data_IF_093815390050
#
_entry.id   IF_093815390050
#
_cell.length_a   1.000
_cell.length_b   1.000
_cell.length_c   1.000
_cell.angle_alpha   90.00
_cell.angle_beta   90.00
_cell.angle_gamma   90.00
#
_symmetry.space_group_name_H-M   'P 1'
#
loop_
_entity.id
_entity.type
_entity.pdbx_description
1 polymer ?
#
# COMPACT_ATOMS: atom_id res chain seq x y z
N UNK A 1 15.75 -2.55 77.88
CA UNK A 1 16.73 -2.24 76.78
C UNK A 1 16.92 -4.01 76.30
N UNK A 2 17.84 -3.93 75.24
CA UNK A 2 18.06 -4.60 73.99
C UNK A 2 16.87 -4.99 73.05
N UNK A 3 16.91 -4.52 71.99
CA UNK A 3 17.73 -4.30 70.95
C UNK A 3 17.81 -5.27 70.02
N UNK A 4 16.62 -5.55 68.79
CA UNK A 4 17.31 -6.50 68.13
C UNK A 4 16.86 -5.61 66.38
N UNK A 5 17.62 -5.62 65.93
CA UNK A 5 17.87 -4.48 64.54
C UNK A 5 17.27 -5.60 63.33
N UNK A 6 16.60 -6.05 62.70
CA UNK A 6 16.78 -6.95 61.63
C UNK A 6 17.12 -6.30 60.45
N UNK A 7 18.47 -6.25 60.23
CA UNK A 7 18.24 -5.85 58.73
C UNK A 7 17.99 -7.08 57.46
N UNK A 8 16.89 -6.69 56.78
CA UNK A 8 16.49 -7.54 55.77
C UNK A 8 16.91 -6.93 54.44
N UNK A 9 17.88 -7.79 53.62
CA UNK A 9 18.60 -7.49 52.90
C UNK A 9 17.69 -7.09 51.71
N UNK A 10 17.64 -6.00 51.01
CA UNK A 10 16.57 -6.00 49.68
C UNK A 10 17.06 -6.34 48.50
N UNK A 11 17.46 -7.60 47.86
CA UNK A 11 18.09 -8.41 46.91
C UNK A 11 17.17 -7.68 45.53
N UNK A 12 17.47 -6.35 45.27
CA UNK A 12 17.63 -5.72 44.01
C UNK A 12 17.72 -7.15 43.03
N UNK A 13 16.76 -7.71 42.52
CA UNK A 13 17.23 -8.63 41.04
C UNK A 13 16.71 -7.36 39.88
N UNK A 14 18.09 -6.86 39.30
CA UNK A 14 17.93 -6.05 38.35
C UNK A 14 17.54 -7.16 37.23
N UNK A 15 16.37 -7.12 36.76
CA UNK A 15 15.68 -7.83 34.90
C UNK A 15 16.18 -7.13 34.42
N UNK A 16 17.70 -7.50 33.53
CA UNK A 16 17.96 -7.36 32.69
C UNK A 16 16.55 -7.30 31.26
N UNK A 17 16.08 -6.26 30.93
CA UNK A 17 15.36 -6.79 29.94
C UNK A 17 16.37 -6.66 28.75
N UNK A 18 16.50 -7.86 28.52
CA UNK A 18 17.47 -8.68 27.24
C UNK A 18 16.46 -7.59 26.34
N UNK A 19 17.29 -6.29 25.21
CA UNK A 19 16.84 -6.25 23.98
C UNK A 19 16.84 -7.62 23.02
N UNK A 20 15.53 -7.89 23.14
CA UNK A 20 14.90 -8.84 21.86
C UNK A 20 15.28 -8.19 20.62
N UNK A 21 16.18 -9.37 19.74
CA UNK A 21 16.94 -9.18 18.73
C UNK A 21 16.02 -8.47 17.60
N UNK A 22 16.40 -7.89 17.24
CA UNK A 22 15.49 -6.41 15.96
C UNK A 22 15.93 -7.50 15.13
N UNK A 23 14.38 -7.58 14.77
CA UNK A 23 14.16 -8.31 13.43
C UNK A 23 15.27 -7.67 12.47
N UNK A 24 15.73 -8.39 11.71
CA UNK A 24 17.15 -7.53 10.48
C UNK A 24 16.21 -6.70 9.98
N UNK A 25 16.86 -5.53 9.68
CA UNK A 25 15.81 -4.34 8.93
C UNK A 25 15.78 -4.10 7.82
N UNK A 26 14.17 -4.23 7.56
CA UNK A 26 13.46 -4.62 6.11
C UNK A 26 14.33 -4.22 4.98
N UNK A 27 15.04 -4.67 3.98
CA UNK A 27 15.42 -3.75 3.04
C UNK A 27 14.73 -4.42 2.01
N UNK A 28 14.34 -2.91 1.76
CA UNK A 28 13.29 -2.26 0.29
C UNK A 28 13.87 -2.16 -0.92
N UNK A 29 13.01 -2.69 -1.65
CA UNK A 29 13.50 -2.92 -2.89
C UNK A 29 12.03 -3.23 -3.65
N UNK A 30 12.00 -3.71 -4.73
CA UNK A 30 11.33 -4.32 -5.58
C UNK A 30 10.03 -4.93 -4.89
N UNK A 31 8.62 -4.90 -5.19
CA UNK A 31 7.46 -5.44 -4.77
C UNK A 31 7.58 -6.94 -4.50
N UNK A 32 7.70 -7.51 -3.51
CA UNK A 32 7.46 -9.47 -3.61
C UNK A 32 6.03 -9.28 -4.31
N UNK A 33 6.06 -10.41 -5.07
CA UNK A 33 4.44 -11.37 -6.07
C UNK A 33 4.03 -11.41 -5.16
N UNK A 34 4.32 -11.83 -4.35
CA UNK A 34 3.55 -12.90 -3.20
C UNK A 34 2.67 -11.66 -2.64
N UNK A 35 2.56 -10.94 -2.27
CA UNK A 35 1.84 -9.39 -2.21
C UNK A 35 -0.04 -9.71 -2.64
N UNK A 36 0.33 -9.99 -4.01
CA UNK A 36 -1.11 -10.20 -4.75
C UNK A 36 -1.67 -11.25 -3.95
N UNK A 37 -0.92 -12.50 -3.66
CA UNK A 37 -1.51 -13.87 -3.44
C UNK A 37 -1.72 -13.64 -1.93
N UNK A 38 -1.15 -13.02 -1.34
CA UNK A 38 -0.98 -12.91 0.33
C UNK A 38 -2.06 -11.83 0.72
N UNK A 39 -2.70 -10.70 0.00
CA UNK A 39 -3.43 -10.04 0.58
C UNK A 39 -4.41 -10.22 0.06
N UNK A 40 -5.67 -10.70 0.87
CA UNK A 40 -6.93 -11.02 0.80
C UNK A 40 -8.26 -9.85 -0.04
N UNK A 41 -7.58 -8.93 -0.51
CA UNK A 41 -8.26 -7.35 -1.20
C UNK A 41 -9.48 -8.01 -2.26
N UNK A 42 -10.74 -7.60 -1.87
CA UNK A 42 -11.54 -8.05 -2.88
C UNK A 42 -11.69 -7.06 -3.98
N UNK A 43 -12.00 -7.76 -5.65
CA UNK A 43 -11.50 -6.96 -6.46
C UNK A 43 -12.28 -5.54 -6.78
N UNK A 44 -10.92 -4.75 -6.83
CA UNK A 44 -11.71 -2.94 -7.09
C UNK A 44 -11.98 -3.27 -8.25
N UNK A 45 -11.23 -3.57 -9.40
CA UNK A 45 -11.97 -3.74 -10.59
C UNK A 45 -13.14 -4.19 -11.15
N UNK A 46 -14.08 -4.08 -11.70
CA UNK A 46 -14.89 -5.05 -12.07
C UNK A 46 -14.60 -5.98 -13.32
N UNK A 47 -14.29 -7.25 -13.20
CA UNK A 47 -14.00 -8.23 -14.16
C UNK A 47 -14.79 -8.19 -15.68
N UNK A 48 -16.44 -7.90 -15.58
CA UNK A 48 -16.92 -7.64 -16.77
C UNK A 48 -16.56 -6.53 -17.62
N UNK A 49 -15.78 -5.60 -16.75
CA UNK A 49 -15.66 -4.25 -17.35
C UNK A 49 -14.41 -4.19 -18.35
N UNK A 50 -13.51 -4.95 -17.35
CA UNK A 50 -11.87 -5.09 -17.45
C UNK A 50 -12.02 -6.10 -19.01
N UNK A 51 -12.81 -7.17 -19.01
CA UNK A 51 -12.74 -8.03 -20.38
C UNK A 51 -13.12 -7.71 -21.67
N UNK A 52 -14.14 -6.52 -21.40
CA UNK A 52 -14.35 -5.97 -22.36
C UNK A 52 -13.02 -4.64 -23.11
N UNK A 53 -11.96 -4.70 -22.33
CA UNK A 53 -10.91 -3.70 -22.66
C UNK A 53 -9.68 -4.99 -23.05
N UNK A 54 -8.92 -4.60 -24.80
CA UNK A 54 -8.15 -5.82 -25.25
C UNK A 54 -6.60 -5.78 -24.12
N UNK A 55 -6.09 -6.57 -24.47
CA UNK A 55 -5.62 -7.35 -23.14
C UNK A 55 -4.09 -6.92 -23.73
N UNK A 56 -3.83 -6.37 -25.17
CA UNK A 56 -2.49 -6.39 -26.10
C UNK A 56 -2.41 -5.34 -26.09
N UNK A 57 -3.65 -4.15 -25.62
CA UNK A 57 -3.20 -2.73 -25.27
C UNK A 57 -1.95 -2.44 -24.43
N UNK A 58 -1.32 -1.18 -24.35
CA UNK A 58 -0.50 -0.73 -23.43
C UNK A 58 -0.91 -0.49 -22.06
N UNK A 59 -0.24 -0.31 -21.10
CA UNK A 59 -0.97 -0.27 -19.75
C UNK A 59 -1.71 0.49 -19.16
N UNK A 60 -1.18 1.78 -19.59
CA UNK A 60 -2.04 3.47 -19.41
C UNK A 60 -3.11 3.32 -20.39
N UNK A 61 -2.87 2.17 -21.69
CA UNK A 61 -4.59 2.97 -22.94
C UNK A 61 -4.84 1.69 -21.90
N UNK A 62 -4.86 0.34 -21.69
CA UNK A 62 -5.81 -0.48 -20.88
C UNK A 62 -6.13 -0.04 -19.90
N UNK A 63 -5.70 0.88 -18.93
CA UNK A 63 -6.20 1.04 -17.52
C UNK A 63 -7.42 2.16 -17.70
N UNK A 64 -7.18 3.22 -19.00
CA UNK A 64 -8.18 4.28 -19.63
C UNK A 64 -8.98 3.78 -20.09
N UNK A 65 -9.11 2.50 -20.65
CA UNK A 65 -10.15 1.79 -21.21
C UNK A 65 -11.20 1.00 -19.86
N UNK A 66 -10.46 0.98 -19.21
CA UNK A 66 -10.96 -0.24 -17.69
C UNK A 66 -11.83 1.40 -17.01
N UNK A 67 -11.02 2.54 -16.92
CA UNK A 67 -11.88 3.64 -16.24
C UNK A 67 -13.03 4.38 -16.94
N UNK A 68 -12.59 4.37 -18.32
CA UNK A 68 -14.24 4.48 -19.60
C UNK A 68 -15.35 3.53 -19.21
N UNK A 69 -14.89 2.88 -19.23
CA UNK A 69 -16.09 1.31 -19.08
C UNK A 69 -16.33 1.59 -17.75
N UNK A 70 -15.56 2.18 -16.80
CA UNK A 70 -16.52 1.84 -15.18
C UNK A 70 -16.95 3.55 -15.40
N UNK A 71 -17.35 4.70 -16.34
CA UNK A 71 -17.13 6.16 -15.47
C UNK A 71 -16.79 6.51 -15.18
N UNK A 72 -15.37 6.42 -14.37
CA UNK A 72 -14.58 6.53 -13.76
C UNK A 72 -13.67 7.81 -14.56
N UNK A 73 -13.87 8.18 -15.44
CA UNK A 73 -13.06 9.49 -16.67
C UNK A 73 -13.96 10.82 -16.72
N UNK A 74 -13.61 11.75 -16.68
CA UNK A 74 -14.38 13.21 -17.12
C UNK A 74 -13.44 13.46 -18.10
N UNK A 75 -13.96 13.03 -19.65
CA UNK A 75 -13.23 13.41 -20.27
C UNK A 75 -11.55 12.66 -20.66
N UNK A 76 -10.71 13.57 -20.49
CA UNK A 76 -9.03 13.22 -20.34
C UNK A 76 -8.56 12.86 -18.44
N UNK A 77 -9.74 13.26 -17.88
CA UNK A 77 -9.14 13.44 -16.07
C UNK A 77 -10.65 11.64 -15.83
N UNK A 78 -9.78 11.72 -14.68
CA UNK A 78 -10.20 10.93 -13.39
C UNK A 78 -11.38 11.66 -12.99
N UNK A 79 -12.85 11.26 -13.12
CA UNK A 79 -13.74 11.48 -12.20
C UNK A 79 -13.48 11.31 -10.79
N UNK A 80 -13.38 11.98 -10.02
CA UNK A 80 -12.87 11.97 -8.63
C UNK A 80 -14.18 11.85 -7.77
N UNK A 81 -14.93 12.61 -8.48
CA UNK A 81 -16.36 12.76 -7.68
C UNK A 81 -16.82 11.33 -7.76
N UNK A 82 -17.08 10.51 -8.76
CA UNK A 82 -17.45 9.33 -9.17
C UNK A 82 -16.71 7.90 -8.26
N UNK A 83 -15.38 8.42 -8.68
CA UNK A 83 -14.40 7.32 -8.13
C UNK A 83 -14.48 7.17 -6.54
N UNK A 84 -14.60 8.03 -6.35
CA UNK A 84 -14.98 8.58 -4.65
C UNK A 84 -15.89 8.13 -4.35
N UNK A 85 -17.31 8.02 -4.80
CA UNK A 85 -18.75 7.71 -4.61
C UNK A 85 -18.10 6.09 -4.66
N UNK A 86 -17.66 5.97 -5.85
CA UNK A 86 -17.86 3.89 -6.01
C UNK A 86 -16.91 3.09 -4.85
N UNK A 87 -15.81 4.13 -4.26
CA UNK A 87 -14.97 3.18 -3.08
C UNK A 87 -15.99 3.69 -1.82
N UNK A 88 -16.77 4.80 -1.69
CA UNK A 88 -18.06 4.44 -0.32
C UNK A 88 -18.46 3.44 -0.37
N UNK A 89 -19.07 3.44 -1.70
CA UNK A 89 -19.92 1.59 -1.57
C UNK A 89 -18.85 0.44 -1.57
N UNK A 90 -17.71 0.78 -1.65
CA UNK A 90 -17.16 -0.23 -1.99
C UNK A 90 -16.39 -0.67 -0.42
N UNK A 91 -16.59 0.47 0.74
CA UNK A 91 -16.17 0.33 1.65
C UNK A 91 -17.61 -0.01 2.52
N UNK A 92 -18.57 0.14 2.04
CA UNK A 92 -20.12 0.06 2.30
C UNK A 92 -19.94 -1.48 2.46
N UNK A 93 -19.58 -2.54 1.27
CA UNK A 93 -19.58 -3.57 0.82
C UNK A 93 -18.55 -4.64 1.59
N UNK A 94 -17.80 -4.19 2.19
CA UNK A 94 -16.35 -4.52 2.57
C UNK A 94 -15.61 -3.55 3.71
N UNK A 95 -16.59 -3.71 4.76
CA UNK A 95 -16.05 -2.81 5.89
C UNK A 95 -14.83 -2.99 6.58
N UNK A 96 -14.28 -4.26 6.81
CA UNK A 96 -13.10 -3.98 6.79
C UNK A 96 -11.76 -3.39 6.29
N UNK A 97 -12.21 -3.03 5.23
CA UNK A 97 -11.38 -1.88 3.93
C UNK A 97 -11.84 -0.19 4.16
N UNK A 98 -12.43 0.21 5.03
CA UNK A 98 -12.70 1.24 5.29
C UNK A 98 -11.14 2.27 5.73
N UNK A 99 -10.47 1.45 6.25
CA UNK A 99 -9.55 2.48 6.69
C UNK A 99 -8.64 2.71 5.29
N UNK A 100 -8.22 1.74 4.31
CA UNK A 100 -7.70 1.97 3.37
C UNK A 100 -8.69 2.94 2.22
N UNK A 101 -9.96 2.55 2.32
CA UNK A 101 -11.13 3.39 1.75
C UNK A 101 -10.83 4.82 2.09
N UNK A 102 -10.43 5.25 3.15
CA UNK A 102 -10.24 6.60 3.68
C UNK A 102 -9.21 6.85 3.32
N UNK A 103 -8.58 6.06 3.57
CA UNK A 103 -6.36 6.93 3.21
C UNK A 103 -6.74 7.10 1.85
N UNK A 104 -7.01 6.53 0.67
CA UNK A 104 -7.32 6.44 -0.75
C UNK A 104 -8.02 7.79 -1.10
N UNK A 105 -9.07 8.01 -0.40
CA UNK A 105 -10.37 9.16 -0.75
C UNK A 105 -9.06 10.70 -0.24
N UNK A 106 -8.43 10.70 0.90
CA UNK A 106 -7.83 11.49 1.10
C UNK A 106 -6.53 11.58 0.23
N UNK A 107 -5.64 10.58 0.23
CA UNK A 107 -4.31 10.91 -0.49
C UNK A 107 -4.51 10.74 -2.08
N UNK A 108 -5.21 10.30 -2.85
CA UNK A 108 -5.58 9.81 -4.65
C UNK A 108 -6.53 10.69 -4.82
N UNK A 109 -7.41 10.69 -4.72
CA UNK A 109 -8.77 11.46 -4.79
C UNK A 109 -8.97 12.67 -4.31
N UNK A 110 -8.31 13.29 -3.51
CA UNK A 110 -7.99 14.80 -3.30
C UNK A 110 -7.31 15.52 -3.87
N UNK A 111 -7.48 16.80 -4.09
CA UNK A 111 -6.78 17.65 -5.11
C UNK A 111 -6.16 17.14 -5.85
N UNK A 112 -4.42 17.96 -6.54
CA UNK A 112 -4.34 16.86 -7.60
C UNK A 112 -3.13 15.88 -6.95
N UNK A 113 -3.51 14.78 -8.07
CA UNK A 113 -2.35 13.35 -8.00
C UNK A 113 -1.19 13.85 -8.72
N UNK A 114 -0.05 13.88 -8.36
CA UNK A 114 1.55 14.12 -8.33
C UNK A 114 1.34 12.28 -9.57
N UNK A 115 1.98 11.90 -10.44
CA UNK A 115 2.87 10.96 -11.56
C UNK A 115 3.14 9.87 -10.17
N UNK A 116 2.40 8.91 -10.29
CA UNK A 116 3.07 7.69 -9.38
C UNK A 116 3.70 6.54 -9.74
N UNK A 117 3.90 6.86 -10.92
CA UNK A 117 5.05 5.64 -11.97
C UNK A 117 5.38 6.19 -13.22
N UNK A 118 6.18 5.81 -13.78
CA UNK A 118 6.74 5.77 -15.04
C UNK A 118 5.94 6.00 -16.72
N UNK A 119 4.59 6.01 -16.14
CA UNK A 119 3.66 6.44 -17.22
C UNK A 119 3.29 7.70 -17.04
N UNK A 120 4.00 8.38 -17.53
CA UNK A 120 3.43 9.77 -17.50
C UNK A 120 2.47 10.01 -18.25
N UNK A 121 1.39 11.47 -17.67
CA UNK A 121 0.28 11.71 -18.21
C UNK A 121 -0.71 10.40 -18.55
N UNK A 122 -0.83 9.86 -17.38
CA UNK A 122 -1.79 8.70 -17.23
C UNK A 122 -2.40 8.96 -16.23
N UNK A 123 -2.99 10.00 -16.15
CA UNK A 123 -4.18 9.93 -14.78
C UNK A 123 -4.24 8.54 -14.60
N UNK A 124 -5.43 7.58 -15.07
CA UNK A 124 -5.82 6.39 -14.95
C UNK A 124 -4.82 5.00 -14.10
N UNK A 125 -3.45 5.54 -15.09
CA UNK A 125 -2.52 4.74 -13.95
C UNK A 125 -2.01 4.88 -12.44
N UNK A 126 -2.03 6.36 -12.40
CA UNK A 126 -1.55 6.68 -11.19
C UNK A 126 -2.90 6.64 -10.19
N UNK A 127 -3.99 6.77 -10.78
CA UNK A 127 -5.35 6.60 -9.53
C UNK A 127 -4.92 5.25 -9.39
N UNK A 128 -4.86 4.36 -10.27
CA UNK A 128 -4.84 2.82 -10.00
C UNK A 128 -4.03 2.10 -8.73
N UNK A 129 -2.46 3.09 -9.36
CA UNK A 129 -1.11 2.61 -8.40
C UNK A 129 -1.55 3.28 -7.11
N UNK A 130 -2.12 4.64 -6.93
CA UNK A 130 -2.07 4.77 -5.85
C UNK A 130 -3.22 4.42 -4.70
N UNK A 131 -4.39 4.03 -5.65
CA UNK A 131 -5.00 3.12 -4.76
C UNK A 131 -4.59 1.98 -4.18
N UNK A 132 -4.08 0.95 -4.97
CA UNK A 132 -3.29 -0.02 -4.83
C UNK A 132 -2.11 -0.14 -3.92
N UNK A 133 -1.48 1.03 -3.26
CA UNK A 133 -0.66 1.72 -2.19
C UNK A 133 -1.68 1.65 -1.20
N UNK A 134 -2.48 2.62 -1.40
CA UNK A 134 -3.43 2.77 -0.04
C UNK A 134 -3.84 1.43 0.41
N UNK A 135 -4.64 0.38 -0.25
CA UNK A 135 -5.03 -0.62 0.13
C UNK A 135 -4.01 -1.59 0.89
N UNK A 136 -2.89 -1.61 0.17
CA UNK A 136 -1.24 -2.38 0.39
C UNK A 136 -1.15 -1.85 2.05
N UNK A 137 -0.84 0.08 2.05
CA UNK A 137 -0.61 0.24 3.33
C UNK A 137 -1.41 0.41 4.27
N UNK A 138 -2.79 0.41 4.44
CA UNK A 138 -3.73 0.27 5.03
C UNK A 138 -4.59 -1.09 5.58
N UNK A 139 -4.42 -2.02 4.94
CA UNK A 139 -4.69 -3.49 5.11
C UNK A 139 -4.42 -3.70 6.28
N UNK A 140 -5.63 -4.14 7.22
CA UNK A 140 -5.64 -4.45 8.95
C UNK A 140 -4.84 -6.15 8.41
N UNK A 141 -4.48 -6.38 9.74
CA UNK A 141 -3.73 -7.93 10.00
C UNK A 141 -4.28 -8.75 9.66
N UNK A 142 -6.06 -9.09 9.94
CA UNK A 142 -6.60 -9.76 9.17
C UNK A 142 -7.49 -10.21 7.74
N UNK A 143 -6.89 -9.16 7.26
CA UNK A 143 -6.28 -9.16 5.18
C UNK A 143 -5.58 -9.84 4.80
N UNK A 144 -4.54 -10.21 5.69
CA UNK A 144 -3.53 -10.90 5.22
C UNK A 144 -3.60 -12.20 5.58
N UNK A 145 -3.26 -12.99 4.75
CA UNK A 145 -2.34 -14.47 4.70
C UNK A 145 -1.86 -14.50 5.87
N UNK A 146 -1.67 -15.35 7.09
CA UNK A 146 -1.09 -15.80 8.08
C UNK A 146 0.18 -16.65 7.91
N UNK A 147 0.38 -17.55 6.36
CA UNK A 147 0.96 -18.23 5.63
C UNK A 147 2.24 -17.43 6.30
N UNK A 148 3.43 -19.09 6.36
CA UNK A 148 4.99 -18.32 6.16
C UNK A 148 5.25 -17.59 4.66
N UNK A 149 4.55 -18.29 3.65
CA UNK A 149 4.76 -17.83 2.51
C UNK A 149 4.59 -16.04 2.42
N UNK A 150 3.86 -15.80 3.35
CA UNK A 150 3.32 -14.77 3.30
C UNK A 150 4.04 -13.59 4.05
N UNK A 151 5.14 -13.66 5.16
CA UNK A 151 5.90 -13.20 5.82
C UNK A 151 6.78 -11.96 5.05
N UNK A 152 7.31 -12.24 4.22
CA UNK A 152 7.61 -11.17 3.46
C UNK A 152 7.18 -10.10 2.94
N UNK A 153 5.67 -10.26 2.23
CA UNK A 153 4.54 -9.46 2.09
C UNK A 153 4.25 -8.58 2.89
N UNK A 154 4.11 -9.39 4.36
CA UNK A 154 3.56 -8.26 5.26
C UNK A 154 4.53 -7.68 5.86
N UNK A 155 5.96 -7.79 5.95
CA UNK A 155 6.83 -7.16 6.12
C UNK A 155 6.94 -6.09 5.51
N UNK A 156 7.05 -6.05 4.40
CA UNK A 156 7.12 -5.20 3.22
C UNK A 156 6.54 -4.13 3.05
N UNK A 157 5.13 -4.80 3.17
CA UNK A 157 3.77 -3.74 3.50
C UNK A 157 4.01 -3.05 4.68
N UNK A 158 4.25 -3.66 6.24
CA UNK A 158 4.52 -2.22 7.02
C UNK A 158 5.83 -1.28 6.63
N UNK A 159 7.09 -1.97 6.27
CA UNK A 159 7.98 -1.36 6.46
C UNK A 159 8.62 -0.43 5.24
N UNK A 160 7.81 -0.68 3.74
CA UNK A 160 8.45 -0.23 2.34
C UNK A 160 7.67 0.68 2.21
N UNK A 161 8.07 1.46 1.02
CA UNK A 161 7.28 2.12 -0.12
C UNK A 161 6.06 1.17 -0.78
N UNK A 162 5.40 1.54 -1.48
CA UNK A 162 4.66 0.90 -2.81
C UNK A 162 5.42 1.58 -3.78
N UNK A 163 5.86 1.39 -4.31
CA UNK A 163 6.61 1.38 -6.05
C UNK A 163 6.66 0.18 -7.47
N UNK A 164 6.13 0.84 -8.23
CA UNK A 164 6.09 0.48 -9.38
C UNK A 164 7.58 -0.21 -9.49
N UNK A 165 8.03 -1.36 -9.71
CA UNK A 165 9.75 -1.99 -10.12
C UNK A 165 10.04 -0.96 -11.16
N UNK A 166 9.52 -0.37 -12.00
CA UNK A 166 10.08 0.01 -13.07
C UNK A 166 10.35 1.39 -12.67
N UNK A 167 10.19 1.35 -11.28
CA UNK A 167 10.44 3.35 -10.65
C UNK A 167 12.09 3.01 -10.39
N UNK A 168 12.75 2.00 -10.21
CA UNK A 168 13.60 1.43 -9.93
C UNK A 168 15.06 1.21 -10.92
N UNK A 169 14.63 1.57 -12.19
CA UNK A 169 15.61 1.64 -13.24
C UNK A 169 16.33 2.76 -12.93
N UNK A 170 17.73 2.09 -14.20
CA UNK A 170 18.87 2.86 -13.97
C UNK A 170 18.43 4.44 -14.74
N UNK A 171 17.33 4.56 -15.45
CA UNK A 171 16.71 5.85 -16.12
C UNK A 171 15.23 6.09 -15.89
N UNK A 172 14.98 6.78 -15.18
CA UNK A 172 13.74 6.91 -15.03
C UNK A 172 13.06 8.44 -15.34
N UNK A 173 11.70 9.04 -15.80
CA UNK A 173 11.37 10.10 -16.58
C UNK A 173 11.84 10.97 -15.61
N UNK A 174 11.65 12.08 -15.65
CA UNK A 174 11.84 13.45 -15.24
C UNK A 174 10.05 13.64 -14.31
N UNK A 175 10.22 14.19 -13.24
CA UNK A 175 8.55 14.27 -12.42
C UNK A 175 7.97 12.64 -12.63
N UNK A 176 8.52 11.50 -13.03
CA UNK A 176 7.74 10.21 -12.57
C UNK A 176 8.09 9.86 -11.32
N UNK A 177 7.09 8.48 -10.86
CA UNK A 177 7.10 8.18 -9.43
C UNK A 177 7.55 9.05 -8.21
N UNK A 178 6.67 9.86 -8.15
CA UNK A 178 7.28 11.02 -7.36
C UNK A 178 6.96 10.85 -5.66
N UNK A 179 6.23 9.59 -5.46
CA UNK A 179 5.50 8.83 -3.96
C UNK A 179 6.84 8.01 -4.07
N UNK A 180 7.81 7.81 -4.70
CA UNK A 180 8.84 6.96 -4.75
C UNK A 180 10.10 7.55 -4.35
N UNK A 181 10.58 9.13 -4.59
CA UNK A 181 11.43 9.97 -4.49
C UNK A 181 12.02 10.37 -3.48
N UNK A 182 11.39 9.85 -2.42
CA UNK A 182 11.19 10.68 -0.97
C UNK A 182 12.13 9.42 0.15
N UNK A 183 11.81 8.01 -0.02
CA UNK A 183 12.02 7.17 0.35
C UNK A 183 13.63 6.27 0.73
N UNK A 184 13.91 6.14 1.77
CA UNK A 184 15.58 5.69 1.66
C UNK A 184 15.72 4.00 1.05
N UNK A 185 16.22 4.36 -0.34
CA UNK A 185 16.74 3.53 -1.58
C UNK A 185 18.03 2.92 -0.35
N UNK A 186 17.51 1.29 -0.69
CA UNK A 186 18.67 0.46 -0.14
C UNK A 186 20.35 0.20 -1.01
N UNK A 187 21.21 0.53 -0.54
CA UNK A 187 22.80 0.75 -1.15
C UNK A 187 22.06 0.08 -2.49
#
# INVERSE_FOLDING_TARGET
>A
MVGFVALISLSLLAVCNADIGVDPPVKCGSMPPSVYSCLGTPRVVNPKLAAQCDKTLPECEKLTCIFRKSGWMDGDKVDKVKLTAYFDQFATDNPDWQPAVDNLKTTCLQGDLPAQGVLLNCPAYDAMQCTFASFLKHAQPSQWSTSESCNAARQYAASCPVCPTDCFASQIPVGSCNACLVLPRSP
#
